data_IF_367105155150
#
_entry.id   IF_367105155150
#
_cell.length_a   1.000
_cell.length_b   1.000
_cell.length_c   1.000
_cell.angle_alpha   90.00
_cell.angle_beta   90.00
_cell.angle_gamma   90.00
#
_symmetry.space_group_name_H-M   'P 1'
#
loop_
_entity.id
_entity.type
_entity.pdbx_description
1 polymer ?
#
# COMPACT_ATOMS: atom_id res chain seq x y z
N UNK A 1 32.03 -34.61 -35.53
CA UNK A 1 31.52 -35.00 -33.94
C UNK A 1 30.60 -33.49 -33.83
N UNK A 2 29.41 -33.67 -33.29
CA UNK A 2 28.75 -32.95 -32.04
C UNK A 2 29.26 -31.55 -31.88
N UNK A 3 29.23 -30.60 -31.96
CA UNK A 3 28.01 -29.59 -30.94
C UNK A 3 29.10 -28.97 -29.57
N UNK A 4 29.34 -27.91 -29.26
CA UNK A 4 28.27 -26.73 -29.57
C UNK A 4 29.16 -25.56 -28.84
N UNK A 5 28.37 -24.69 -29.47
CA UNK A 5 28.30 -23.25 -29.08
C UNK A 5 27.70 -23.08 -27.48
N UNK A 6 28.23 -22.18 -26.31
CA UNK A 6 27.39 -21.31 -25.61
C UNK A 6 28.76 -20.50 -25.12
N UNK A 7 28.60 -19.26 -25.54
CA UNK A 7 28.70 -18.22 -24.30
C UNK A 7 28.32 -18.32 -23.41
N UNK A 8 28.84 -17.76 -21.88
CA UNK A 8 28.30 -17.09 -20.81
C UNK A 8 28.90 -16.11 -19.86
N UNK A 9 28.37 -15.07 -19.76
CA UNK A 9 29.05 -13.60 -19.93
C UNK A 9 28.74 -13.62 -18.19
N UNK A 10 29.28 -13.10 -17.01
CA UNK A 10 29.61 -12.83 -15.68
C UNK A 10 28.11 -11.99 -15.54
N UNK A 11 26.64 -12.37 -15.91
CA UNK A 11 25.70 -11.94 -15.10
C UNK A 11 25.43 -12.47 -14.14
N UNK A 12 26.24 -11.49 -12.68
CA UNK A 12 25.75 -11.53 -11.68
C UNK A 12 23.83 -12.40 -11.13
N UNK A 13 24.42 -13.43 -10.70
CA UNK A 13 23.98 -14.62 -9.93
C UNK A 13 24.39 -14.50 -8.52
N UNK A 14 24.18 -13.75 -7.83
CA UNK A 14 23.88 -14.16 -6.16
C UNK A 14 23.02 -12.66 -5.51
N UNK A 15 21.71 -13.21 -5.30
CA UNK A 15 20.56 -13.15 -4.78
C UNK A 15 20.88 -13.83 -3.63
N UNK A 16 22.26 -13.44 -2.55
CA UNK A 16 22.87 -14.71 -1.56
C UNK A 16 21.85 -14.76 -0.51
N UNK A 17 20.85 -15.32 -0.34
CA UNK A 17 19.65 -15.66 0.89
C UNK A 17 20.35 -15.21 1.91
N UNK A 18 19.23 -13.74 2.79
CA UNK A 18 20.09 -13.21 4.08
C UNK A 18 20.35 -14.49 4.80
N UNK A 19 21.31 -15.36 4.68
CA UNK A 19 21.95 -16.03 5.86
C UNK A 19 21.53 -15.26 7.34
N UNK A 20 20.19 -16.04 8.07
CA UNK A 20 19.79 -15.56 9.65
C UNK A 20 20.58 -15.19 10.15
N UNK A 21 21.79 -15.18 10.14
CA UNK A 21 23.03 -15.35 10.98
C UNK A 21 23.79 -13.49 10.86
N UNK A 22 23.73 -12.71 9.73
CA UNK A 22 24.48 -11.84 10.25
C UNK A 22 23.70 -10.34 10.42
N UNK A 23 22.73 -10.36 11.76
CA UNK A 23 21.74 -9.50 12.07
C UNK A 23 21.69 -8.83 13.86
N UNK A 24 23.26 -9.27 14.13
CA UNK A 24 23.63 -9.36 15.81
C UNK A 24 24.34 -8.25 16.41
N UNK A 25 24.41 -7.20 15.37
CA UNK A 25 25.40 -6.26 16.09
C UNK A 25 24.64 -4.18 15.50
N UNK A 26 23.23 -4.94 14.97
CA UNK A 26 22.15 -3.38 14.23
C UNK A 26 21.24 -2.99 15.09
N UNK A 27 20.83 -2.09 15.35
CA UNK A 27 19.79 -1.44 16.02
C UNK A 27 18.42 -1.60 15.93
N UNK A 28 17.96 -2.27 14.65
CA UNK A 28 16.92 -2.50 13.97
C UNK A 28 16.51 -4.34 14.49
N UNK A 29 17.37 -4.66 15.14
CA UNK A 29 17.38 -6.22 15.82
C UNK A 29 16.67 -6.47 17.07
N UNK A 30 15.19 -6.98 17.13
CA UNK A 30 14.81 -7.18 18.20
C UNK A 30 14.58 -9.31 18.38
N UNK A 31 15.40 -9.40 19.08
CA UNK A 31 15.21 -10.95 19.38
C UNK A 31 15.96 -11.58 17.88
N UNK A 32 17.02 -11.36 17.44
CA UNK A 32 17.05 -12.11 16.15
C UNK A 32 16.32 -11.96 14.88
N UNK A 33 15.83 -11.01 15.14
CA UNK A 33 14.68 -10.95 13.60
C UNK A 33 15.07 -8.98 13.07
N UNK A 34 15.30 -8.90 12.04
CA UNK A 34 15.40 -8.00 11.61
C UNK A 34 14.16 -7.07 11.60
N UNK A 35 13.50 -6.10 11.97
CA UNK A 35 12.76 -4.93 12.08
C UNK A 35 12.64 -4.26 11.06
N UNK A 36 12.07 -4.46 10.11
CA UNK A 36 11.74 -3.49 8.82
C UNK A 36 11.12 -2.39 9.52
N UNK A 37 11.22 -1.23 8.67
CA UNK A 37 10.86 0.11 9.37
C UNK A 37 9.40 0.23 9.55
N UNK A 38 8.62 0.67 9.90
CA UNK A 38 7.35 0.86 11.13
C UNK A 38 6.27 0.80 9.90
N UNK A 39 5.99 -1.09 9.51
CA UNK A 39 5.13 -1.45 8.55
C UNK A 39 4.44 -2.30 9.34
N UNK A 40 3.02 -2.50 9.23
CA UNK A 40 2.14 -2.73 10.36
C UNK A 40 1.52 -4.03 9.48
N UNK A 41 0.93 -4.75 10.06
CA UNK A 41 0.63 -6.34 9.44
C UNK A 41 -0.45 -6.09 8.39
N UNK A 42 -1.28 -4.77 8.28
CA UNK A 42 -2.11 -4.86 7.32
C UNK A 42 -1.76 -4.27 6.01
N UNK A 43 -0.12 -3.64 6.54
CA UNK A 43 0.39 -2.89 4.84
C UNK A 43 1.72 -4.26 4.85
N UNK A 44 1.01 -5.09 3.40
CA UNK A 44 2.41 -5.94 2.80
C UNK A 44 2.74 -5.72 1.73
N UNK A 45 3.93 -6.14 1.40
CA UNK A 45 4.52 -5.78 0.21
C UNK A 45 3.45 -6.72 -1.51
N UNK A 46 2.71 -7.25 -1.07
CA UNK A 46 1.59 -8.01 -1.99
C UNK A 46 0.47 -6.64 -1.86
N UNK A 47 0.12 -5.55 -1.46
CA UNK A 47 -0.80 -4.77 -1.53
C UNK A 47 -1.90 -4.74 -2.65
N UNK A 48 -2.94 -5.25 -2.76
CA UNK A 48 -3.86 -5.37 -3.81
C UNK A 48 -4.85 -4.22 -4.25
N UNK A 49 -4.55 -3.71 -5.48
CA UNK A 49 -5.16 -2.15 -5.74
C UNK A 49 -6.67 -2.66 -6.39
N UNK A 50 -7.82 -2.38 -5.52
CA UNK A 50 -9.29 -3.23 -6.07
C UNK A 50 -9.50 -1.81 -7.43
N UNK A 51 -10.39 -2.55 -8.13
CA UNK A 51 -10.73 -1.55 -8.86
C UNK A 51 -11.92 -0.40 -8.08
N UNK A 52 -11.70 1.08 -8.32
CA UNK A 52 -12.85 1.84 -7.61
C UNK A 52 -14.30 1.12 -8.23
N UNK A 53 -15.27 1.69 -7.02
CA UNK A 53 -16.76 1.12 -7.68
C UNK A 53 -17.33 2.47 -8.25
N UNK A 54 -16.78 3.94 -7.55
CA UNK A 54 -17.01 5.02 -8.62
C UNK A 54 -16.18 5.83 -8.73
N UNK A 55 -15.14 5.27 -9.51
CA UNK A 55 -13.88 6.32 -10.71
C UNK A 55 -14.29 8.43 -10.86
N UNK A 56 -15.24 8.28 -10.71
CA UNK A 56 -15.59 9.77 -10.71
C UNK A 56 -15.00 10.25 -9.76
N UNK A 57 -15.85 9.94 -8.66
CA UNK A 57 -15.67 10.45 -6.92
C UNK A 57 -16.22 10.07 -5.77
N UNK A 58 -16.52 10.75 -4.72
CA UNK A 58 -16.66 10.13 -3.46
C UNK A 58 -18.25 9.61 -3.97
N UNK A 59 -18.81 8.59 -3.61
CA UNK A 59 -19.90 7.76 -4.24
C UNK A 59 -20.91 8.68 -3.13
N UNK A 60 -20.71 8.92 -1.64
CA UNK A 60 -21.86 9.59 -0.88
C UNK A 60 -22.35 11.11 -1.38
N UNK A 61 -20.68 11.49 -1.88
CA UNK A 61 -21.04 13.24 -2.27
C UNK A 61 -21.33 13.00 -3.63
N UNK A 62 -21.48 12.16 -4.45
CA UNK A 62 -21.65 12.20 -5.49
C UNK A 62 -23.75 11.82 -5.81
N UNK A 63 -23.81 11.01 -4.95
CA UNK A 63 -25.15 10.77 -4.48
C UNK A 63 -26.12 12.09 -3.65
N UNK A 64 -25.48 12.87 -2.95
CA UNK A 64 -26.24 13.63 -2.37
C UNK A 64 -25.84 15.37 -3.38
N UNK A 65 -24.78 15.29 -4.48
CA UNK A 65 -24.70 16.40 -5.06
C UNK A 65 -23.73 17.48 -3.89
N UNK A 66 -22.62 16.76 -3.23
CA UNK A 66 -21.84 17.96 -2.03
C UNK A 66 -20.37 17.43 -2.75
N UNK A 67 -19.96 18.84 -2.22
CA UNK A 67 -18.19 18.75 -2.82
C UNK A 67 -17.30 18.06 -1.58
N UNK A 68 -16.10 17.77 -2.09
CA UNK A 68 -14.91 17.40 -1.68
C UNK A 68 -13.98 17.91 -1.44
N UNK A 69 -12.76 17.83 -0.80
CA UNK A 69 -11.46 17.97 -1.05
C UNK A 69 -10.27 17.02 -1.62
N UNK A 70 -10.43 16.43 -0.98
CA UNK A 70 -9.35 14.54 -1.76
C UNK A 70 -10.40 13.60 -1.62
N UNK A 71 -9.71 12.23 -2.54
CA UNK A 71 -10.45 11.17 -2.68
C UNK A 71 -8.93 10.33 -2.01
N UNK A 72 -10.03 8.96 -1.57
CA UNK A 72 -9.67 7.98 -0.73
C UNK A 72 -10.30 6.55 -1.02
N UNK A 73 -9.60 5.69 -1.66
CA UNK A 73 -9.78 4.43 -2.06
C UNK A 73 -9.38 3.29 -0.99
N UNK A 74 -10.50 2.32 -0.35
CA UNK A 74 -10.55 0.94 0.24
C UNK A 74 -10.08 0.37 0.06
N UNK A 75 -9.00 -0.83 0.02
CA UNK A 75 -8.45 -1.52 -0.39
C UNK A 75 -9.29 -2.90 -0.50
N UNK A 76 -9.80 -2.90 0.84
CA UNK A 76 -10.58 -4.05 0.58
C UNK A 76 -11.98 -4.18 -0.72
N UNK A 77 -12.31 -3.45 -0.77
CA UNK A 77 -13.72 -3.22 -1.26
C UNK A 77 -14.33 -2.15 -2.42
N UNK A 78 -12.80 -1.45 -2.26
CA UNK A 78 -12.62 -0.29 -4.08
C UNK A 78 -13.72 0.65 -3.79
N UNK A 79 -14.92 1.15 -2.54
CA UNK A 79 -14.90 1.96 -1.93
C UNK A 79 -14.15 3.41 -2.25
N UNK A 80 -14.95 4.34 -2.84
CA UNK A 80 -13.76 5.47 -3.15
C UNK A 80 -14.84 6.69 -1.81
N UNK A 81 -14.01 7.07 -0.96
CA UNK A 81 -14.52 7.86 -0.13
C UNK A 81 -13.37 9.77 -0.11
N UNK A 82 -14.50 10.57 0.68
CA UNK A 82 -13.98 12.04 0.79
C UNK A 82 -12.99 11.63 2.04
N UNK A 83 -11.87 12.45 1.61
CA UNK A 83 -11.12 12.73 3.12
C UNK A 83 -11.81 13.35 4.26
N UNK A 84 -10.98 13.75 5.88
CA UNK A 84 -11.15 14.10 6.67
C UNK A 84 -11.10 15.33 6.64
N UNK A 85 -10.44 16.25 5.82
CA UNK A 85 -10.59 17.86 5.70
C UNK A 85 -11.76 17.91 4.45
N UNK A 86 -12.77 16.91 3.98
CA UNK A 86 -13.82 17.21 3.31
C UNK A 86 -14.94 17.64 4.21
N UNK A 87 -15.72 17.99 4.19
CA UNK A 87 -16.93 18.52 5.70
C UNK A 87 -17.78 17.13 5.63
N UNK A 88 -17.82 15.91 5.13
CA UNK A 88 -18.13 14.85 5.09
C UNK A 88 -17.70 13.89 5.51
N UNK A 89 -16.49 13.72 5.72
CA UNK A 89 -15.54 12.86 6.17
C UNK A 89 -15.99 10.95 5.62
N UNK A 90 -16.21 10.76 4.51
CA UNK A 90 -16.93 9.51 4.22
C UNK A 90 -15.98 8.27 4.56
N UNK A 91 -14.78 8.50 4.22
CA UNK A 91 -13.69 7.62 4.20
C UNK A 91 -13.32 7.27 5.59
N UNK A 92 -13.13 7.73 6.54
CA UNK A 92 -13.56 7.80 8.15
C UNK A 92 -14.65 6.69 8.78
N UNK A 93 -15.80 7.28 8.11
CA UNK A 93 -16.86 7.14 8.19
C UNK A 93 -17.54 5.20 7.77
N UNK A 94 -16.68 5.36 6.76
CA UNK A 94 -16.62 3.80 5.84
C UNK A 94 -15.67 3.27 6.71
N UNK A 95 -14.37 3.50 7.25
CA UNK A 95 -13.91 2.51 8.16
C UNK A 95 -14.53 2.02 9.07
N UNK A 96 -15.21 3.13 10.22
CA UNK A 96 -15.91 2.66 11.26
C UNK A 96 -17.10 2.10 11.06
N UNK A 97 -18.06 2.08 9.63
CA UNK A 97 -19.28 1.25 9.70
C UNK A 97 -18.28 -0.37 9.38
N UNK A 98 -17.28 -0.70 8.43
CA UNK A 98 -16.89 -2.04 7.47
C UNK A 98 -15.82 -2.55 8.34
N UNK A 99 -14.85 -1.72 9.06
CA UNK A 99 -13.33 -2.01 9.74
C UNK A 99 -12.21 -2.65 8.91
N UNK A 100 -12.50 -1.82 7.69
CA UNK A 100 -11.44 -2.10 6.52
C UNK A 100 -10.72 -1.33 6.86
N UNK A 101 -9.02 -1.29 7.11
CA UNK A 101 -7.86 -1.18 7.87
C UNK A 101 -7.60 -0.23 7.11
N UNK A 102 -7.05 -0.66 5.42
CA UNK A 102 -6.10 0.22 4.29
C UNK A 102 -7.13 1.19 3.56
N UNK A 103 -6.29 2.07 3.18
CA UNK A 103 -6.91 2.94 2.40
C UNK A 103 -5.97 3.30 1.49
N UNK A 104 -6.20 3.58 -0.20
CA UNK A 104 -4.83 4.72 -0.39
C UNK A 104 -5.48 6.01 -0.99
N UNK A 105 -4.36 6.76 -1.14
CA UNK A 105 -4.49 8.15 -1.79
C UNK A 105 -5.17 7.86 -3.25
N UNK A 106 -6.73 8.59 -3.56
CA UNK A 106 -7.27 8.70 -4.94
C UNK A 106 -7.00 9.68 -5.89
N UNK A 107 -5.79 10.19 -5.42
CA UNK A 107 -5.34 11.50 -6.11
C UNK A 107 -4.37 11.39 -6.77
N UNK A 108 -4.49 11.94 -8.62
CA UNK A 108 -3.56 11.73 -9.33
C UNK A 108 -2.14 12.15 -8.82
N UNK A 109 -1.46 11.15 -9.36
CA UNK A 109 0.27 11.47 -8.84
C UNK A 109 0.53 10.92 -7.16
N UNK A 110 -0.46 10.55 -6.80
CA UNK A 110 -0.26 10.23 -5.19
C UNK A 110 -0.19 8.78 -4.93
N UNK A 111 1.45 8.04 -4.38
CA UNK A 111 1.21 6.89 -4.57
C UNK A 111 1.92 6.90 -3.11
N UNK A 112 0.56 6.52 -1.98
CA UNK A 112 0.64 6.10 -0.63
C UNK A 112 -0.50 5.56 -0.11
N UNK A 113 0.03 4.30 1.01
CA UNK A 113 -1.27 4.27 2.14
C UNK A 113 -1.45 4.29 3.15
N UNK A 114 -2.50 4.42 3.83
CA UNK A 114 -2.58 5.03 5.52
C UNK A 114 -3.63 3.47 6.01
N UNK A 115 -3.06 2.78 7.49
CA UNK A 115 -3.65 2.07 7.90
C UNK A 115 -4.34 3.06 9.11
N UNK A 116 -5.67 2.80 9.15
CA UNK A 116 -6.63 3.38 10.21
C UNK A 116 -6.26 2.90 11.69
N UNK A 117 -5.87 1.30 11.76
CA UNK A 117 -6.25 0.20 12.92
C UNK A 117 -4.52 0.72 13.72
N UNK A 118 -3.52 1.11 12.88
CA UNK A 118 -2.14 0.80 13.64
C UNK A 118 -1.55 2.66 13.36
N UNK A 119 -2.44 3.51 12.68
CA UNK A 119 -2.14 5.02 12.39
C UNK A 119 -0.82 5.11 11.45
N UNK A 120 -0.75 4.23 10.66
CA UNK A 120 0.30 4.02 9.78
C UNK A 120 0.17 4.25 8.25
N UNK A 121 1.53 5.20 8.08
CA UNK A 121 1.72 5.65 6.83
C UNK A 121 3.23 4.97 6.00
N UNK A 122 2.39 4.82 4.46
CA UNK A 122 3.36 4.03 3.65
C UNK A 122 3.44 4.48 2.50
N UNK A 123 4.15 4.81 1.97
CA UNK A 123 4.87 5.36 0.18
C UNK A 123 4.64 3.97 -0.21
N UNK A 124 4.20 4.15 -1.80
CA UNK A 124 3.56 3.27 -2.22
C UNK A 124 4.70 2.94 -3.91
N UNK A 125 4.97 2.34 -4.45
CA UNK A 125 5.74 2.32 -5.94
C UNK A 125 4.64 3.31 -6.95
N UNK A 126 3.23 3.19 -6.97
CA UNK A 126 2.45 3.12 -7.68
C UNK A 126 1.21 3.75 -7.02
N UNK A 127 0.73 5.11 -8.04
CA UNK A 127 -0.27 5.80 -7.95
C UNK A 127 -1.52 5.04 -8.24
N UNK A 128 -2.67 4.43 -7.63
CA UNK A 128 -3.84 3.96 -8.13
C UNK A 128 -5.03 4.42 -9.09
N UNK A 129 -4.42 5.55 -9.58
CA UNK A 129 -5.28 6.71 -9.98
C UNK A 129 -4.27 6.80 -11.44
#
# INVERSE_FOLDING_TARGET
MRLGRRADSPASQSVAAIRSNQCSHQPWCIRGRAVAGVKCAHITDDLKFPKPNTPAGCEECLASGDRWVHLRLCLECGHVGCCDSSPNRHTTKHFHKTNHPVIASYEPGEAWVWCYVDEVFSETAASVR
#
